data_IF_654844111848
#
_entry.id   IF_654844111848
#
_cell.length_a   1.000
_cell.length_b   1.000
_cell.length_c   1.000
_cell.angle_alpha   90.00
_cell.angle_beta   90.00
_cell.angle_gamma   90.00
#
_symmetry.space_group_name_H-M   'P 1'
#
loop_
_entity.id
_entity.type
_entity.pdbx_description
1 polymer ?
#
# COMPACT_ATOMS: atom_id res chain seq x y z
N UNK A 1 33.39 -35.23 -40.59
CA UNK A 1 33.79 -33.98 -39.02
C UNK A 1 34.40 -32.47 -39.84
N UNK A 2 32.86 -31.77 -39.34
CA UNK A 2 33.12 -30.21 -39.62
C UNK A 2 34.07 -29.86 -38.91
N UNK A 3 35.26 -29.23 -39.12
CA UNK A 3 36.36 -28.48 -39.16
C UNK A 3 35.96 -26.73 -38.75
N UNK A 4 35.60 -26.50 -37.75
CA UNK A 4 35.70 -25.11 -37.57
C UNK A 4 36.37 -23.94 -38.31
N UNK A 5 36.37 -23.20 -38.97
CA UNK A 5 37.54 -21.95 -40.07
C UNK A 5 38.16 -21.52 -39.29
N UNK A 6 39.10 -21.38 -39.22
CA UNK A 6 40.46 -20.61 -38.42
C UNK A 6 40.39 -19.49 -37.74
N UNK A 7 39.09 -18.57 -38.51
CA UNK A 7 38.98 -17.40 -38.00
C UNK A 7 37.76 -17.28 -36.75
N UNK A 8 36.96 -18.40 -36.90
CA UNK A 8 35.90 -18.78 -36.15
C UNK A 8 36.25 -18.75 -34.42
N UNK A 9 36.47 -17.85 -33.65
CA UNK A 9 37.00 -17.95 -32.14
C UNK A 9 36.13 -18.57 -31.19
N UNK A 10 36.93 -19.25 -31.10
CA UNK A 10 36.31 -20.61 -29.98
C UNK A 10 34.98 -20.46 -28.86
N UNK A 11 34.09 -21.13 -28.73
CA UNK A 11 32.64 -20.48 -28.68
C UNK A 11 32.92 -20.16 -27.08
N UNK A 12 33.73 -20.22 -26.39
CA UNK A 12 34.35 -19.29 -25.40
C UNK A 12 34.56 -18.16 -25.08
N UNK A 13 35.45 -17.64 -26.28
CA UNK A 13 35.85 -16.68 -26.65
C UNK A 13 34.62 -15.50 -27.54
N UNK A 14 33.57 -15.98 -28.02
CA UNK A 14 32.53 -15.67 -28.54
C UNK A 14 31.90 -15.07 -27.49
N UNK A 15 31.38 -15.82 -26.03
CA UNK A 15 30.69 -15.96 -24.81
C UNK A 15 31.25 -14.54 -24.14
N UNK A 16 32.77 -14.73 -24.48
CA UNK A 16 33.67 -13.97 -23.37
C UNK A 16 33.11 -12.20 -23.79
N UNK A 17 33.31 -12.23 -25.04
CA UNK A 17 33.08 -10.78 -26.13
C UNK A 17 31.82 -10.32 -26.05
N UNK A 18 30.62 -11.03 -26.19
CA UNK A 18 29.22 -10.53 -25.96
C UNK A 18 29.13 -9.97 -24.24
N UNK A 19 29.26 -11.03 -23.53
CA UNK A 19 29.63 -10.59 -21.93
C UNK A 19 29.88 -9.61 -22.10
N UNK A 20 31.32 -9.53 -22.24
CA UNK A 20 32.11 -7.50 -22.08
C UNK A 20 31.34 -6.21 -23.00
N UNK A 21 30.46 -6.97 -24.14
CA UNK A 21 29.80 -5.86 -24.65
C UNK A 21 28.38 -5.34 -24.58
N UNK A 22 27.54 -6.18 -22.97
CA UNK A 22 26.49 -6.48 -22.76
C UNK A 22 27.02 -5.83 -21.36
N UNK A 23 27.96 -5.85 -20.54
CA UNK A 23 28.71 -5.01 -19.42
C UNK A 23 28.73 -2.82 -20.00
N UNK A 24 29.77 -3.20 -21.34
CA UNK A 24 30.07 -2.00 -21.68
C UNK A 24 28.36 -1.19 -22.02
N UNK A 25 27.81 -2.04 -22.76
CA UNK A 25 26.08 -1.18 -23.17
C UNK A 25 25.62 -0.86 -21.74
N UNK A 26 25.75 -1.94 -20.42
CA UNK A 26 24.82 -1.89 -19.30
C UNK A 26 25.53 -0.52 -18.72
N UNK A 27 26.84 -0.52 -19.01
CA UNK A 27 27.32 0.81 -18.20
C UNK A 27 27.07 2.03 -18.85
N UNK A 28 27.03 2.16 -19.96
CA UNK A 28 26.95 3.46 -20.91
C UNK A 28 24.98 3.54 -21.15
N UNK A 29 24.58 2.63 -20.66
CA UNK A 29 23.08 3.15 -20.00
C UNK A 29 22.38 4.55 -19.88
N UNK A 30 21.92 5.07 -20.49
CA UNK A 30 21.14 6.68 -20.39
C UNK A 30 20.44 6.55 -18.87
N UNK A 31 20.16 5.43 -18.18
CA UNK A 31 19.30 5.06 -17.16
C UNK A 31 20.27 4.99 -15.95
N UNK A 32 21.43 4.68 -16.35
CA UNK A 32 23.05 4.59 -14.61
C UNK A 32 22.75 6.43 -14.83
N UNK A 33 23.00 7.08 -16.17
CA UNK A 33 23.35 8.40 -15.82
C UNK A 33 22.02 9.20 -16.06
N UNK A 34 21.01 8.88 -15.63
CA UNK A 34 19.39 9.55 -15.05
C UNK A 34 19.66 10.26 -13.69
N UNK A 35 19.47 11.48 -13.75
CA UNK A 35 19.37 11.81 -12.31
C UNK A 35 18.40 11.11 -11.40
N UNK A 36 18.81 11.20 -10.31
CA UNK A 36 17.49 10.30 -8.95
C UNK A 36 16.83 11.05 -8.96
N UNK A 37 16.39 12.42 -8.87
CA UNK A 37 15.11 13.19 -8.20
C UNK A 37 14.11 12.85 -9.97
N UNK A 38 14.53 12.94 -11.04
CA UNK A 38 13.56 12.24 -12.68
C UNK A 38 13.16 11.10 -12.23
N UNK A 39 14.00 10.27 -11.67
CA UNK A 39 13.99 8.56 -11.78
C UNK A 39 12.98 8.56 -10.55
N UNK A 40 13.12 9.62 -9.39
CA UNK A 40 11.25 9.62 -8.31
C UNK A 40 10.18 10.38 -8.87
N UNK A 41 10.72 11.05 -9.95
CA UNK A 41 9.29 11.46 -10.46
C UNK A 41 8.78 10.73 -11.71
N UNK A 42 9.62 10.10 -12.27
CA UNK A 42 9.25 9.10 -13.27
C UNK A 42 8.40 7.92 -12.29
N UNK A 43 8.64 7.34 -11.65
CA UNK A 43 8.30 6.28 -10.04
C UNK A 43 6.69 6.77 -10.15
N UNK A 44 6.80 8.00 -9.57
CA UNK A 44 5.53 8.65 -8.80
C UNK A 44 4.32 8.99 -10.08
N UNK A 45 4.66 8.88 -11.25
CA UNK A 45 3.53 9.03 -12.41
C UNK A 45 3.63 7.82 -12.94
N UNK A 46 3.91 7.01 -12.67
CA UNK A 46 3.91 5.69 -13.51
C UNK A 46 2.99 4.70 -12.34
N UNK A 47 2.95 5.00 -11.33
CA UNK A 47 1.88 4.38 -9.94
C UNK A 47 0.64 4.90 -10.40
N UNK A 48 -0.37 3.66 -10.78
CA UNK A 48 -1.88 4.63 -10.47
C UNK A 48 -1.88 5.27 -9.02
N UNK A 49 -2.15 7.01 -9.42
CA UNK A 49 -2.62 8.00 -8.11
C UNK A 49 -3.50 7.54 -7.35
N UNK A 50 -4.64 6.78 -8.06
CA UNK A 50 -5.51 6.45 -7.04
C UNK A 50 -6.73 5.96 -8.19
N UNK A 51 -6.57 4.57 -7.76
CA UNK A 51 -7.48 4.06 -8.38
C UNK A 51 -9.21 3.97 -7.74
N UNK A 52 -10.12 4.20 -8.34
CA UNK A 52 -11.45 4.89 -7.67
C UNK A 52 -11.76 3.84 -6.16
N UNK A 53 -12.14 4.62 -5.14
CA UNK A 53 -12.36 3.28 -4.01
C UNK A 53 -13.04 2.01 -3.79
N UNK A 54 -13.89 1.79 -4.93
CA UNK A 54 -14.91 1.13 -5.00
C UNK A 54 -13.99 -0.16 -5.58
N UNK A 55 -12.76 -0.23 -6.40
CA UNK A 55 -12.69 -1.28 -7.28
C UNK A 55 -10.46 -1.56 -6.53
N UNK A 56 -10.12 -0.98 -5.49
CA UNK A 56 -9.27 -1.13 -4.94
C UNK A 56 -9.38 -2.62 -4.18
N UNK A 57 -8.67 -3.56 -4.69
CA UNK A 57 -8.30 -5.09 -4.39
C UNK A 57 -7.22 -5.13 -3.52
N UNK A 58 -7.00 -5.97 -2.70
CA UNK A 58 -6.22 -6.38 -2.33
C UNK A 58 -4.73 -6.43 -3.25
N UNK A 59 -5.13 -6.83 -4.31
CA UNK A 59 -4.16 -7.58 -5.36
C UNK A 59 -3.50 -6.30 -5.98
N UNK A 60 -3.82 -5.22 -6.09
CA UNK A 60 -2.86 -3.53 -6.63
C UNK A 60 -2.05 -3.25 -5.92
N UNK A 61 -2.24 -3.79 -4.64
CA UNK A 61 -1.17 -2.60 -3.53
C UNK A 61 0.79 -3.52 -3.48
N UNK A 62 0.20 -5.33 -3.67
CA UNK A 62 1.06 -5.95 -3.38
C UNK A 62 1.80 -6.44 -4.68
N UNK A 63 0.92 -6.25 -5.92
CA UNK A 63 1.22 -6.94 -7.29
C UNK A 63 2.28 -6.09 -7.96
N UNK A 64 3.74 -6.92 -8.59
CA UNK A 64 4.65 -6.07 -8.94
C UNK A 64 4.81 -5.12 -9.80
N UNK A 65 3.16 -5.41 -10.52
CA UNK A 65 2.69 -4.14 -11.85
C UNK A 65 2.36 -2.60 -11.44
N UNK A 66 1.92 -2.56 -10.14
CA UNK A 66 1.11 -1.64 -9.88
C UNK A 66 1.34 -1.13 -8.55
N UNK A 67 2.46 -1.51 -7.50
CA UNK A 67 3.02 -1.24 -6.56
C UNK A 67 4.04 -0.69 -6.42
N UNK A 68 4.61 0.20 -5.50
CA UNK A 68 6.73 0.55 -5.23
C UNK A 68 7.28 -0.85 -5.06
N UNK A 69 6.43 -1.47 -4.50
CA UNK A 69 7.27 -3.01 -4.10
C UNK A 69 8.05 -3.12 -5.71
N UNK A 70 7.14 -3.44 -6.53
CA UNK A 70 7.84 -3.48 -8.11
C UNK A 70 9.55 -2.79 -8.39
N UNK A 71 9.07 -1.78 -8.29
CA UNK A 71 10.41 -0.83 -8.54
C UNK A 71 11.39 -0.84 -7.31
N UNK A 72 11.67 -1.36 -5.80
CA UNK A 72 12.57 -1.78 -5.20
C UNK A 72 12.76 -3.40 -5.62
N UNK A 73 12.24 -3.98 -6.49
CA UNK A 73 12.48 -5.16 -6.88
C UNK A 73 13.84 -5.03 -8.23
N UNK A 74 13.78 -4.13 -9.28
CA UNK A 74 14.21 -3.92 -10.14
C UNK A 74 15.94 -3.93 -9.97
N UNK A 75 16.48 -3.56 -9.32
CA UNK A 75 17.86 -2.90 -9.28
C UNK A 75 18.40 -2.13 -7.71
N UNK A 76 19.31 -2.29 -7.15
CA UNK A 76 19.75 -1.64 -6.28
C UNK A 76 19.72 -0.15 -6.19
N UNK A 77 19.82 0.55 -6.93
CA UNK A 77 19.31 1.81 -7.15
C UNK A 77 18.20 2.74 -7.40
N UNK A 78 17.64 1.72 -7.81
CA UNK A 78 15.83 1.70 -7.69
C UNK A 78 15.64 1.42 -6.78
N UNK A 79 15.63 0.85 -5.81
CA UNK A 79 15.22 0.42 -4.53
C UNK A 79 15.66 1.61 -3.62
N UNK A 80 16.73 2.16 -3.76
CA UNK A 80 17.32 2.93 -3.04
C UNK A 80 16.63 4.88 -3.19
N UNK A 81 16.28 4.65 -4.31
CA UNK A 81 15.47 5.88 -5.01
C UNK A 81 13.96 5.62 -4.62
N UNK A 82 13.20 4.57 -5.03
CA UNK A 82 11.71 4.19 -4.11
C UNK A 82 11.46 4.54 -2.64
N UNK A 83 12.48 3.88 -2.12
CA UNK A 83 12.37 3.80 -0.61
C UNK A 83 12.94 4.90 0.14
N UNK A 84 13.44 6.08 -0.51
CA UNK A 84 13.95 7.22 0.06
C UNK A 84 12.76 8.65 -0.80
N UNK A 85 11.59 8.08 -1.26
CA UNK A 85 10.48 8.55 -2.27
C UNK A 85 9.34 8.24 -1.78
N UNK A 86 8.89 9.60 -0.17
CA UNK A 86 8.07 9.25 0.65
C UNK A 86 6.81 9.42 -0.24
N UNK A 87 6.40 9.79 -1.56
CA UNK A 87 5.10 9.83 -1.96
C UNK A 87 4.78 8.33 -2.55
N UNK A 88 6.09 7.95 -2.86
CA UNK A 88 5.52 6.54 -3.83
C UNK A 88 4.25 5.42 -2.37
N UNK A 89 4.79 5.99 -1.28
CA UNK A 89 4.22 5.14 0.00
C UNK A 89 3.50 5.37 0.62
N UNK A 90 2.73 6.67 0.37
CA UNK A 90 1.38 7.36 0.69
C UNK A 90 0.09 6.53 0.93
N UNK A 91 0.22 5.76 0.20
CA UNK A 91 -1.13 4.95 0.03
C UNK A 91 -1.04 3.50 0.53
N UNK A 92 -1.60 2.88 1.51
CA UNK A 92 -1.43 1.90 2.34
C UNK A 92 -2.95 1.41 1.94
N UNK A 93 -2.77 -0.13 0.93
CA UNK A 93 -3.97 -0.77 0.96
C UNK A 93 -3.95 -2.15 2.06
N UNK A 94 -4.34 -2.97 2.74
CA UNK A 94 -5.12 -4.06 3.33
C UNK A 94 -6.28 -4.55 3.40
N UNK A 95 -6.51 -5.35 1.93
CA UNK A 95 -7.41 -6.16 2.32
C UNK A 95 -7.54 -7.86 2.07
N UNK A 96 -8.76 -8.36 2.78
CA UNK A 96 -8.83 -9.58 3.28
C UNK A 96 -10.03 -10.46 2.24
N UNK A 97 -9.70 -11.80 1.89
CA UNK A 97 -10.63 -12.10 1.07
C UNK A 97 -11.48 -13.48 1.78
N UNK A 98 -12.99 -13.48 1.47
CA UNK A 98 -14.03 -14.16 2.26
C UNK A 98 -13.35 -15.61 2.03
N UNK A 99 -12.60 -16.24 1.54
CA UNK A 99 -12.21 -17.49 1.53
C UNK A 99 -10.72 -17.57 2.09
N UNK A 100 -9.75 -16.45 1.95
CA UNK A 100 -8.70 -16.54 2.79
C UNK A 100 -8.79 -15.86 3.85
N UNK A 101 -8.71 -15.82 5.08
CA UNK A 101 -8.80 -15.23 6.20
C UNK A 101 -6.83 -14.65 6.20
N UNK A 102 -5.75 -15.51 5.55
CA UNK A 102 -4.41 -14.30 5.34
C UNK A 102 -4.48 -13.78 4.27
N UNK A 103 -3.45 -12.46 5.32
CA UNK A 103 -3.22 -11.68 4.52
C UNK A 103 -2.61 -12.20 2.92
N UNK A 104 -2.09 -11.39 1.50
CA UNK A 104 -1.85 -12.23 0.57
C UNK A 104 0.21 -11.92 0.76
N UNK A 105 0.27 -11.23 2.08
CA UNK A 105 1.67 -10.66 1.70
C UNK A 105 1.87 -10.47 3.59
N UNK A 106 3.21 -10.75 4.05
CA UNK A 106 3.81 -10.90 4.96
C UNK A 106 3.35 -8.87 6.01
N UNK A 107 2.37 -9.17 6.94
CA UNK A 107 2.77 -7.95 7.87
C UNK A 107 3.53 -7.18 8.01
N UNK A 108 5.14 -7.95 8.16
CA UNK A 108 5.83 -7.04 8.25
C UNK A 108 6.26 -6.04 6.80
N UNK A 109 5.59 -6.60 5.99
CA UNK A 109 5.95 -5.29 4.34
C UNK A 109 4.45 -4.09 5.08
N UNK A 110 4.00 -4.47 5.72
CA UNK A 110 3.06 -2.19 6.06
C UNK A 110 4.08 -1.65 6.97
N UNK A 111 4.88 -2.31 7.58
CA UNK A 111 6.37 -1.44 8.59
C UNK A 111 7.02 -0.19 7.51
N UNK A 112 6.90 -0.81 5.96
CA UNK A 112 7.95 0.34 5.75
C UNK A 112 7.05 1.13 4.52
N UNK A 113 5.72 1.36 4.43
CA UNK A 113 5.39 2.45 3.83
C UNK A 113 4.71 3.15 5.44
N UNK A 114 4.63 2.38 6.23
CA UNK A 114 3.91 3.96 7.66
C UNK A 114 5.00 4.10 8.22
N UNK A 115 6.47 3.56 8.21
CA UNK A 115 7.35 4.23 8.01
C UNK A 115 8.06 5.45 7.70
N UNK A 116 7.92 5.37 6.15
CA UNK A 116 8.29 6.33 5.28
C UNK A 116 7.76 7.26 4.81
N UNK A 117 6.31 7.18 4.80
CA UNK A 117 5.15 8.24 4.44
C UNK A 117 4.99 9.30 5.76
N UNK A 118 5.03 10.45 5.71
CA UNK A 118 4.86 10.93 6.93
C UNK A 118 3.34 11.90 7.05
N UNK A 119 2.62 11.11 5.86
CA UNK A 119 0.72 11.40 5.61
C UNK A 119 0.27 10.13 4.85
N UNK A 120 -0.57 9.06 5.64
CA UNK A 120 -1.48 8.16 4.99
C UNK A 120 -2.67 8.38 4.83
N UNK A 121 -2.54 7.56 3.23
CA UNK A 121 -3.89 7.45 3.01
C UNK A 121 -4.38 5.43 2.90
N UNK A 122 -5.26 5.19 4.09
CA UNK A 122 -5.15 3.66 4.49
C UNK A 122 -6.77 3.15 3.79
N UNK A 123 -6.72 2.60 2.82
CA UNK A 123 -7.82 1.46 2.96
C UNK A 123 -7.71 0.32 3.47
N UNK A 124 -8.72 -0.46 4.39
CA UNK A 124 -8.76 -1.14 5.13
C UNK A 124 -9.78 -2.04 4.75
N UNK A 125 -9.75 -2.89 3.80
CA UNK A 125 -11.12 -3.92 3.94
C UNK A 125 -10.90 -5.58 4.43
N UNK A 126 -11.80 -5.77 5.83
CA UNK A 126 -11.44 -6.94 6.31
C UNK A 126 -12.64 -7.79 5.55
N UNK A 127 -12.56 -9.02 6.02
CA UNK A 127 -13.86 -10.21 5.61
C UNK A 127 -14.46 -9.92 6.69
N UNK A 128 -16.01 -10.45 7.14
CA UNK A 128 -17.14 -10.61 7.82
C UNK A 128 -17.45 -11.04 9.27
N UNK A 129 -15.62 -11.63 9.44
CA UNK A 129 -15.92 -12.20 10.74
C UNK A 129 -14.28 -11.89 11.12
N UNK A 130 -14.10 -11.54 12.50
CA UNK A 130 -12.45 -11.18 12.50
C UNK A 130 -11.99 -12.37 12.59
N UNK A 131 -10.56 -11.85 12.30
CA UNK A 131 -9.35 -12.84 12.33
C UNK A 131 -8.37 -12.13 12.86
N UNK A 132 -7.45 -13.23 13.70
CA UNK A 132 -6.04 -12.69 14.16
C UNK A 132 -4.87 -12.08 13.59
N UNK A 133 -5.00 -12.32 12.21
CA UNK A 133 -4.45 -11.24 11.07
C UNK A 133 -5.12 -10.50 10.60
N UNK A 134 -6.29 -10.12 10.86
CA UNK A 134 -7.12 -8.89 10.46
C UNK A 134 -6.68 -7.48 12.08
N UNK A 135 -6.99 -8.57 12.80
CA UNK A 135 -6.83 -7.79 14.13
C UNK A 135 -5.55 -6.99 14.24
N UNK A 136 -4.31 -7.66 13.67
CA UNK A 136 -2.81 -7.39 13.59
C UNK A 136 -2.70 -6.60 13.08
N UNK A 137 -3.14 -6.90 11.84
CA UNK A 137 -2.93 -5.70 10.72
C UNK A 137 -3.54 -3.98 11.30
N UNK A 138 -4.77 -4.43 11.56
CA UNK A 138 -5.55 -3.23 12.08
C UNK A 138 -4.82 -2.47 13.61
N UNK A 139 -4.40 -3.45 14.40
CA UNK A 139 -3.49 -2.82 15.31
C UNK A 139 -1.82 -1.76 14.81
N UNK A 140 -1.05 -2.50 14.39
CA UNK A 140 -0.29 -1.70 13.44
C UNK A 140 -0.49 -0.17 12.54
N UNK A 141 -1.44 -0.74 11.66
CA UNK A 141 -1.86 0.63 11.22
C UNK A 141 -2.12 1.88 12.15
N UNK A 142 -2.66 1.42 13.26
CA UNK A 142 -3.46 2.36 14.10
C UNK A 142 -2.49 2.84 15.07
N UNK A 143 -1.24 2.24 14.80
CA UNK A 143 -0.28 2.72 15.49
C UNK A 143 0.56 4.01 15.18
N UNK A 144 0.38 3.86 13.90
CA UNK A 144 0.90 5.31 12.92
C UNK A 144 -0.36 6.22 12.95
N UNK A 145 -1.77 6.16 13.58
CA UNK A 145 -3.12 6.95 13.45
C UNK A 145 -2.88 8.81 13.48
N UNK A 146 -1.80 8.80 13.95
CA UNK A 146 -1.30 10.48 13.73
C UNK A 146 -1.05 11.05 12.72
N UNK A 147 -0.53 9.95 11.52
CA UNK A 147 0.33 10.24 10.34
C UNK A 147 -1.24 10.01 9.24
N UNK A 148 -2.42 9.30 9.67
CA UNK A 148 -3.01 8.90 8.82
C UNK A 148 -4.25 9.98 8.56
N UNK A 149 -4.73 10.89 7.33
CA UNK A 149 -4.92 11.77 6.81
C UNK A 149 -6.81 11.04 6.21
N UNK A 150 -6.22 9.91 5.65
CA UNK A 150 -7.95 9.76 5.03
C UNK A 150 -7.71 8.27 5.93
N UNK A 151 -8.94 7.16 6.41
CA UNK A 151 -8.93 6.77 6.50
C UNK A 151 -10.07 5.52 5.72
N UNK A 152 -10.24 4.69 5.08
CA UNK A 152 -11.37 3.78 4.44
C UNK A 152 -11.36 2.30 5.13
N UNK A 153 -12.32 2.10 5.72
CA UNK A 153 -12.24 0.49 6.70
C UNK A 153 -13.59 0.30 7.03
N UNK A 154 -13.68 -1.46 6.11
CA UNK A 154 -14.48 -2.13 5.99
C UNK A 154 -14.47 -2.91 7.02
N UNK A 155 -14.59 -3.31 7.87
CA UNK A 155 -14.55 -4.60 9.24
C UNK A 155 -15.65 -4.93 9.78
N UNK A 156 -15.33 -6.16 10.25
CA UNK A 156 -16.82 -6.52 11.22
C UNK A 156 -16.84 -5.66 12.65
N UNK A 157 -18.12 -6.01 13.41
CA UNK A 157 -18.35 -5.06 14.64
C UNK A 157 -17.18 -5.70 15.84
N UNK A 158 -16.75 -6.87 15.56
CA UNK A 158 -16.34 -7.34 17.19
C UNK A 158 -14.46 -6.37 16.60
N UNK A 159 -14.13 -5.97 15.27
CA UNK A 159 -13.07 -4.94 15.21
C UNK A 159 -13.52 -3.92 15.59
N UNK A 160 -14.40 -3.49 15.79
CA UNK A 160 -14.57 -1.60 15.70
C UNK A 160 -14.23 -1.15 17.27
N UNK A 161 -14.39 -2.09 18.49
CA UNK A 161 -14.24 -1.65 19.74
C UNK A 161 -12.66 -1.19 20.07
N UNK A 162 -11.93 -2.17 18.83
CA UNK A 162 -10.46 -1.94 19.19
C UNK A 162 -9.69 -0.90 18.28
N UNK A 163 -10.59 -0.50 17.23
CA UNK A 163 -10.60 0.66 16.16
C UNK A 163 -10.54 2.29 17.25
N UNK A 164 -11.91 1.85 18.04
CA UNK A 164 -12.86 3.23 18.53
C UNK A 164 -11.38 3.65 19.84
N UNK A 165 -10.90 2.58 20.59
CA UNK A 165 -10.51 2.59 21.80
C UNK A 165 -9.14 3.38 21.40
N UNK A 166 -8.45 3.34 19.82
CA UNK A 166 -6.93 4.09 19.47
C UNK A 166 -7.23 5.33 18.45
N UNK A 167 -8.53 5.39 18.26
CA UNK A 167 -8.79 6.68 17.45
C UNK A 167 -8.87 8.05 18.17
N UNK A 168 -9.94 7.93 19.46
CA UNK A 168 -10.37 8.95 20.08
C UNK A 168 -8.21 9.56 21.02
N UNK A 169 -7.75 9.15 21.08
CA UNK A 169 -6.36 9.61 21.62
C UNK A 169 -5.32 9.65 20.13
N UNK A 170 -5.42 9.67 19.09
CA UNK A 170 -4.02 9.50 18.15
C UNK A 170 -4.54 9.65 16.68
N UNK A 171 -6.03 10.19 16.36
CA UNK A 171 -6.33 10.48 14.94
C UNK A 171 -6.21 12.24 14.91
N UNK A 172 -5.16 12.91 15.26
CA UNK A 172 -5.10 14.52 15.05
C UNK A 172 -5.00 15.33 13.59
N UNK A 173 -4.37 13.90 12.40
CA UNK A 173 -4.38 14.11 11.13
C UNK A 173 -5.38 13.96 9.90
N UNK A 174 -6.64 13.29 10.84
CA UNK A 174 -7.37 12.44 10.53
C UNK A 174 -8.37 13.49 9.70
N UNK A 175 -8.57 13.49 8.28
CA UNK A 175 -9.38 14.46 7.73
C UNK A 175 -10.73 13.67 7.62
N UNK A 176 -10.70 12.92 6.25
CA UNK A 176 -11.67 11.93 5.99
C UNK A 176 -11.78 10.42 6.41
N UNK A 177 -12.40 9.92 7.25
CA UNK A 177 -12.98 9.06 7.29
C UNK A 177 -14.39 8.47 6.77
N UNK A 178 -14.39 7.06 5.91
CA UNK A 178 -15.25 6.16 5.68
C UNK A 178 -15.41 5.04 6.49
N UNK A 179 -16.38 4.43 7.90
CA UNK A 179 -16.18 3.22 8.02
C UNK A 179 -17.60 2.93 7.29
N UNK A 180 -17.54 1.24 6.82
CA UNK A 180 -18.57 0.58 6.50
C UNK A 180 -18.18 -0.89 7.69
N UNK A 181 -19.61 -1.17 8.58
CA UNK A 181 -19.56 -2.13 9.12
C UNK A 181 -19.99 -3.47 8.49
N UNK A 182 -19.40 -5.00 8.34
CA UNK A 182 -20.64 -5.80 8.63
C UNK A 182 -21.64 -6.12 9.32
N UNK A 183 -22.83 -6.39 9.27
CA UNK A 183 -23.83 -6.44 9.95
C UNK A 183 -24.89 -7.53 9.84
N UNK A 184 -24.92 -8.42 11.10
CA UNK A 184 -26.29 -8.95 11.35
C UNK A 184 -27.34 -8.59 11.51
N UNK A 185 -28.79 -8.72 11.04
CA UNK A 185 -29.56 -7.68 10.78
C UNK A 185 -30.83 -7.66 12.03
N UNK A 186 -29.81 -8.35 13.29
CA UNK A 186 -30.47 -8.62 14.65
C UNK A 186 -29.82 -7.77 15.67
N UNK A 187 -28.71 -6.65 15.40
CA UNK A 187 -27.82 -5.89 16.13
C UNK A 187 -28.25 -4.72 15.51
N UNK A 188 -28.32 -3.79 16.82
CA UNK A 188 -28.88 -2.20 17.14
C UNK A 188 -27.63 -1.88 16.30
N UNK A 189 -28.04 -0.41 15.92
CA UNK A 189 -26.92 0.53 15.21
C UNK A 189 -26.12 0.66 16.37
N UNK A 190 -24.31 0.84 16.42
CA UNK A 190 -23.25 0.62 17.23
C UNK A 190 -23.58 2.19 17.05
N UNK A 191 -23.38 3.53 18.56
CA UNK A 191 -23.00 4.37 18.19
C UNK A 191 -21.51 4.84 18.53
N UNK A 192 -21.28 4.99 17.55
CA UNK A 192 -19.79 5.83 17.15
C UNK A 192 -19.13 7.22 18.00
N UNK A 193 -18.72 7.35 19.08
CA UNK A 193 -18.26 8.37 19.89
C UNK A 193 -16.74 8.87 20.11
N UNK A 194 -15.74 7.82 19.20
CA UNK A 194 -14.41 8.41 19.30
C UNK A 194 -13.81 9.72 18.01
N UNK A 195 -14.92 10.45 17.63
CA UNK A 195 -14.19 11.21 16.83
C UNK A 195 -14.55 12.13 17.44
N UNK A 196 -14.83 12.70 18.95
CA UNK A 196 -14.97 13.69 19.24
C UNK A 196 -13.57 14.26 19.67
N UNK A 197 -12.29 13.86 19.45
CA UNK A 197 -11.07 14.40 19.45
C UNK A 197 -10.49 14.11 17.97
N UNK A 198 -11.05 13.72 16.91
CA UNK A 198 -10.33 14.25 15.61
C UNK A 198 -10.46 15.54 14.94
N UNK A 199 -9.94 16.94 15.67
CA UNK A 199 -10.16 18.05 15.31
C UNK A 199 -10.02 18.44 13.76
N UNK A 200 -9.48 17.48 12.41
CA UNK A 200 -9.15 17.86 11.72
C UNK A 200 -10.01 17.00 10.68
N UNK A 201 -11.07 16.59 11.44
CA UNK A 201 -12.07 16.01 10.58
C UNK A 201 -13.02 16.86 9.49
N UNK A 202 -13.07 16.89 8.44
CA UNK A 202 -14.20 17.11 7.77
C UNK A 202 -15.27 16.79 6.49
N UNK A 203 -15.16 14.81 7.05
CA UNK A 203 -15.65 14.35 5.94
C UNK A 203 -15.77 12.97 7.34
N UNK A 204 -17.12 12.60 7.36
CA UNK A 204 -17.25 11.08 8.01
C UNK A 204 -18.60 10.69 7.51
N UNK A 205 -17.94 9.24 7.28
CA UNK A 205 -19.47 8.46 6.47
C UNK A 205 -18.80 6.98 7.01
N UNK A 206 -20.61 6.50 8.01
CA UNK A 206 -20.64 5.41 8.55
C UNK A 206 -21.45 4.82 7.93
N UNK A 207 -21.43 3.68 7.12
CA UNK A 207 -22.23 2.85 6.27
C UNK A 207 -22.69 1.33 7.70
N UNK A 208 -24.29 1.09 7.95
CA UNK A 208 -24.35 -0.20 8.61
C UNK A 208 -25.42 -0.61 8.05
N UNK A 209 -25.16 -2.00 7.61
CA UNK A 209 -26.82 -2.88 7.19
C UNK A 209 -27.35 -2.18 5.70
N UNK A 210 -26.55 -1.43 5.34
CA UNK A 210 -26.70 -1.20 3.44
C UNK A 210 -27.30 -0.01 3.54
N UNK A 211 -27.60 1.00 4.72
CA UNK A 211 -27.97 2.23 4.93
C UNK A 211 -27.02 3.09 5.35
N UNK A 212 -26.98 4.44 4.39
CA UNK A 212 -25.89 5.46 4.72
C UNK A 212 -25.96 6.13 5.53
N UNK A 213 -25.47 6.09 6.69
CA UNK A 213 -25.62 7.28 7.99
C UNK A 213 -23.98 8.12 7.17
N UNK A 214 -24.43 9.27 6.05
CA UNK A 214 -23.41 10.14 5.97
C UNK A 214 -24.01 11.40 7.60
N UNK A 215 -22.72 11.41 7.89
CA UNK A 215 -23.10 12.38 9.15
C UNK A 215 -21.58 13.13 8.73
N UNK A 216 -22.01 14.15 7.98
CA UNK A 216 -21.29 15.69 8.22
C UNK A 216 -20.56 16.41 9.22
N UNK A 217 -19.32 16.01 9.42
CA UNK A 217 -18.75 15.99 11.17
C UNK A 217 -18.98 17.84 11.05
N UNK A 218 -20.00 17.91 12.98
CA UNK A 218 -19.99 19.86 12.69
C UNK A 218 -18.40 20.26 12.67
N UNK A 219 -18.79 21.46 11.55
CA UNK A 219 -17.86 22.50 11.56
C UNK A 219 -16.84 23.28 12.77
#
# INVERSE_FOLDING_TARGET
MRVSPPWDPAPETRLREELVILELRSIVSPMRRFPTELLAEVFVHTLPSTAPEAEATSHDHFTFKISPWGLVHICSRWRNVAVSTPSLWRRVVVAFTPNRDDLPYPLPLLRTPLQRSPRLEVVFNGSHEASAAQSAALSLLLDYADKIVYLRAVLPLELLAAFERTIGNHCTSLRRLYIRLFCAADQGTPILRCFEDAPKLSELCIEYGGCNLTVLAPT
#
